data_IF_347804571861
#
_entry.id   IF_347804571861
#
_cell.length_a   1.000
_cell.length_b   1.000
_cell.length_c   1.000
_cell.angle_alpha   90.00
_cell.angle_beta   90.00
_cell.angle_gamma   90.00
#
_symmetry.space_group_name_H-M   'P 1'
#
loop_
_entity.id
_entity.type
_entity.pdbx_description
1 polymer ?
#
# COMPACT_ATOMS: atom_id res chain seq x y z
N UNK A 1 -31.68 9.23 -15.07
CA UNK A 1 -30.55 10.12 -14.64
C UNK A 1 -29.32 10.26 -15.16
N UNK A 2 -28.64 11.08 -15.53
CA UNK A 2 -27.11 11.46 -16.45
C UNK A 2 -26.18 10.16 -16.01
N UNK A 3 -25.63 9.53 -17.28
CA UNK A 3 -24.70 8.55 -16.71
C UNK A 3 -23.45 9.46 -16.45
N UNK A 4 -22.53 8.63 -15.20
CA UNK A 4 -21.40 9.27 -14.60
C UNK A 4 -20.20 8.95 -15.24
N UNK A 5 -20.34 8.38 -16.63
CA UNK A 5 -19.42 7.60 -17.41
C UNK A 5 -17.88 8.91 -17.86
N UNK A 6 -18.82 9.99 -18.21
CA UNK A 6 -17.86 10.96 -18.45
C UNK A 6 -16.81 11.31 -17.08
N UNK A 7 -17.67 11.61 -15.92
CA UNK A 7 -16.97 11.78 -14.58
C UNK A 7 -16.05 10.75 -14.39
N UNK A 8 -16.27 9.39 -14.50
CA UNK A 8 -15.33 8.47 -14.19
C UNK A 8 -14.17 8.71 -14.82
N UNK A 9 -14.29 8.94 -16.28
CA UNK A 9 -13.04 8.97 -17.14
C UNK A 9 -12.22 10.53 -16.81
N UNK A 10 -12.72 11.22 -16.55
CA UNK A 10 -11.89 12.52 -15.93
C UNK A 10 -11.49 12.67 -14.30
N UNK A 11 -12.34 11.47 -13.69
CA UNK A 11 -11.09 11.17 -12.57
C UNK A 11 -10.10 10.35 -12.86
N UNK A 12 -10.30 9.37 -13.36
CA UNK A 12 -8.91 8.44 -13.66
C UNK A 12 -7.71 8.86 -14.89
N UNK A 13 -7.94 9.82 -15.45
CA UNK A 13 -7.43 10.84 -16.05
C UNK A 13 -6.36 11.90 -15.54
N UNK A 14 -6.99 12.77 -14.55
CA UNK A 14 -6.82 13.55 -13.43
C UNK A 14 -6.17 12.73 -12.80
N UNK A 15 -6.29 11.51 -11.89
CA UNK A 15 -5.78 11.37 -10.78
C UNK A 15 -4.53 10.25 -11.25
N UNK A 16 -4.77 9.23 -12.11
CA UNK A 16 -3.70 8.53 -12.24
C UNK A 16 -2.93 8.06 -13.84
N UNK A 17 -3.46 9.46 -14.48
CA UNK A 17 -2.97 9.80 -15.90
C UNK A 17 -2.90 8.59 -16.58
N UNK A 18 -4.21 7.69 -16.21
CA UNK A 18 -4.81 6.70 -17.44
C UNK A 18 -4.90 7.10 -18.48
N UNK A 19 -4.67 6.19 -19.29
CA UNK A 19 -5.13 6.38 -21.15
C UNK A 19 -6.14 5.27 -20.77
N UNK A 20 -7.47 6.03 -21.67
CA UNK A 20 -8.88 4.89 -21.82
C UNK A 20 -8.63 4.26 -23.01
N UNK A 21 -8.39 3.37 -23.08
CA UNK A 21 -8.42 2.54 -23.91
C UNK A 21 -9.53 1.32 -24.82
N UNK A 22 -9.67 1.48 -26.04
CA UNK A 22 -10.87 0.79 -26.55
C UNK A 22 -10.48 -0.46 -27.38
N UNK A 23 -10.56 -1.62 -26.83
CA UNK A 23 -10.00 -2.48 -26.99
C UNK A 23 -10.58 -3.73 -28.53
N UNK A 24 -11.88 -3.72 -28.64
CA UNK A 24 -13.16 -4.51 -29.34
C UNK A 24 -13.46 -3.72 -30.11
N UNK A 25 -13.01 -3.84 -31.68
CA UNK A 25 -14.38 -3.51 -32.97
C UNK A 25 -15.40 -3.88 -32.57
N UNK A 26 -16.39 -5.11 -31.79
CA UNK A 26 -17.67 -5.38 -31.86
C UNK A 26 -18.48 -4.63 -30.47
N UNK A 27 -16.99 -4.35 -29.71
CA UNK A 27 -17.83 -3.32 -28.57
C UNK A 27 -17.09 -1.96 -28.47
N UNK A 28 -17.26 -0.94 -29.49
CA UNK A 28 -16.30 0.30 -29.64
C UNK A 28 -16.83 1.30 -28.23
N UNK A 29 -17.67 1.26 -27.72
CA UNK A 29 -17.70 2.07 -26.10
C UNK A 29 -16.90 1.24 -24.83
N UNK A 30 -16.87 -0.26 -25.14
CA UNK A 30 -15.95 -0.84 -24.41
C UNK A 30 -14.64 -0.14 -23.59
N UNK A 31 -14.36 0.54 -22.48
CA UNK A 31 -13.73 1.03 -22.33
C UNK A 31 -12.53 0.74 -21.02
N UNK A 32 -11.46 0.78 -21.29
CA UNK A 32 -10.57 -0.31 -20.57
C UNK A 32 -9.07 0.94 -19.48
N UNK A 33 -8.74 0.60 -18.23
CA UNK A 33 -8.24 0.95 -17.45
C UNK A 33 -7.29 0.38 -17.45
N UNK A 34 -5.56 0.71 -17.25
CA UNK A 34 -5.04 -0.67 -16.74
C UNK A 34 -3.63 0.81 -16.60
N UNK A 35 -2.75 -0.21 -16.01
CA UNK A 35 -1.54 0.40 -15.62
C UNK A 35 -0.44 0.65 -16.52
N UNK A 36 0.05 1.66 -16.72
CA UNK A 36 1.49 1.70 -17.66
C UNK A 36 2.60 1.22 -17.23
N UNK A 37 2.73 0.41 -16.18
CA UNK A 37 4.05 -0.64 -16.05
C UNK A 37 3.79 -2.09 -16.02
N UNK A 38 2.45 -2.04 -15.83
CA UNK A 38 2.27 -3.64 -15.41
C UNK A 38 1.28 -4.27 -16.31
N UNK A 39 0.50 -3.22 -17.14
CA UNK A 39 -0.43 -4.11 -18.36
C UNK A 39 -1.79 -4.15 -17.63
N UNK A 40 -1.71 -4.32 -16.45
CA UNK A 40 -2.89 -4.91 -16.05
C UNK A 40 -4.28 -4.31 -15.25
N UNK A 41 -5.58 -4.92 -15.77
CA UNK A 41 -6.60 -3.74 -15.68
C UNK A 41 -6.96 -3.84 -14.32
N UNK A 42 -7.87 -2.75 -14.30
CA UNK A 42 -8.12 -2.15 -12.74
C UNK A 42 -9.95 -1.47 -12.80
N UNK A 43 -10.15 -1.25 -14.13
CA UNK A 43 -11.17 -0.46 -14.37
C UNK A 43 -11.66 -1.39 -16.29
N UNK A 44 -12.97 -1.26 -16.19
CA UNK A 44 -13.51 -1.57 -17.54
C UNK A 44 -15.28 -0.80 -17.03
N UNK A 45 -15.32 0.46 -17.85
CA UNK A 45 -16.45 0.27 -18.55
C UNK A 45 -17.22 0.35 -19.42
N UNK A 46 -18.39 -0.33 -19.12
CA UNK A 46 -19.28 -1.18 -20.48
C UNK A 46 -20.45 -0.94 -20.54
N UNK A 47 -21.34 -0.46 -21.56
CA UNK A 47 -22.63 -0.40 -21.98
C UNK A 47 -23.28 -1.87 -21.96
N UNK A 48 -23.95 -2.03 -20.97
CA UNK A 48 -24.50 -3.44 -20.97
C UNK A 48 -26.21 -3.03 -20.49
N UNK A 49 -27.32 -4.39 -21.47
CA UNK A 49 -28.51 -4.47 -21.06
C UNK A 49 -28.96 -4.95 -19.75
N UNK A 50 -29.91 -4.11 -19.03
CA UNK A 50 -30.07 -4.32 -17.85
C UNK A 50 -30.75 -5.64 -17.36
N UNK A 51 -31.27 -6.72 -18.31
CA UNK A 51 -31.30 -7.95 -18.10
C UNK A 51 -30.07 -8.65 -18.37
N UNK A 52 -29.37 -8.65 -18.72
CA UNK A 52 -27.78 -8.86 -18.83
C UNK A 52 -27.13 -9.27 -17.63
N UNK A 53 -27.46 -7.89 -16.73
CA UNK A 53 -27.06 -7.49 -15.23
C UNK A 53 -27.85 -8.07 -14.11
N UNK A 54 -29.19 -8.82 -14.47
CA UNK A 54 -30.08 -9.83 -13.76
C UNK A 54 -31.08 -8.33 -13.39
N UNK A 55 -31.17 -7.54 -13.76
CA UNK A 55 -32.06 -6.06 -13.62
C UNK A 55 -33.31 -6.39 -14.59
N UNK A 56 -34.41 -5.90 -14.41
CA UNK A 56 -35.42 -5.29 -14.60
C UNK A 56 -35.17 -4.53 -16.50
N UNK A 57 -36.26 -5.16 -17.20
CA UNK A 57 -35.61 -3.99 -19.02
C UNK A 57 -34.74 -4.64 -19.35
N UNK A 58 -34.33 -3.95 -20.80
CA UNK A 58 -34.08 -3.89 -21.37
C UNK A 58 -33.18 -3.10 -22.34
N UNK A 59 -33.45 -1.56 -21.62
CA UNK A 59 -32.30 -0.05 -21.91
C UNK A 59 -30.91 -0.64 -21.26
N UNK A 60 -30.29 0.05 -21.96
CA UNK A 60 -29.00 -0.39 -22.08
C UNK A 60 -28.25 0.95 -20.84
N UNK A 61 -27.47 0.32 -20.04
CA UNK A 61 -26.93 1.30 -18.77
C UNK A 61 -25.60 0.80 -18.75
N UNK A 62 -24.50 1.97 -18.53
CA UNK A 62 -23.10 2.04 -18.56
C UNK A 62 -22.85 1.52 -16.93
N UNK A 63 -22.08 0.41 -16.67
CA UNK A 63 -21.81 -0.31 -16.07
C UNK A 63 -19.58 -0.17 -15.73
N UNK A 64 -19.32 0.22 -14.90
CA UNK A 64 -18.33 -0.21 -14.40
C UNK A 64 -17.59 -1.00 -13.48
N UNK A 65 -16.97 -1.72 -14.50
CA UNK A 65 -16.52 -2.98 -12.86
C UNK A 65 -15.09 -3.00 -12.68
N UNK A 66 -14.83 -2.85 -11.17
CA UNK A 66 -13.33 -3.12 -11.01
C UNK A 66 -13.27 -4.09 -9.91
N UNK A 67 -11.72 -4.09 -9.65
CA UNK A 67 -11.43 -5.24 -8.51
C UNK A 67 -10.95 -4.83 -7.17
N UNK A 68 -11.55 -5.55 -6.14
CA UNK A 68 -11.33 -5.80 -4.72
C UNK A 68 -9.88 -6.87 -4.55
N UNK A 69 -9.64 -6.28 -3.17
CA UNK A 69 -8.82 -7.90 -2.62
C UNK A 69 -9.26 -8.23 -1.59
N UNK A 70 -10.67 -7.92 -0.84
CA UNK A 70 -11.28 -8.64 0.49
C UNK A 70 -12.57 -8.72 -0.49
N UNK A 71 -12.74 -10.24 0.15
CA UNK A 71 -14.15 -11.08 -0.34
C UNK A 71 -15.12 -10.78 0.62
N UNK A 72 -15.16 -10.61 1.77
CA UNK A 72 -16.05 -10.23 2.80
C UNK A 72 -16.11 -8.19 2.88
N UNK A 73 -15.47 -7.50 1.87
CA UNK A 73 -15.78 -6.40 1.62
C UNK A 73 -16.76 -6.23 0.15
N UNK A 74 -15.95 -6.79 -0.25
CA UNK A 74 -17.28 -6.96 -1.64
C UNK A 74 -18.35 -7.87 -1.40
N UNK A 75 -18.65 -8.59 -0.56
CA UNK A 75 -20.03 -9.40 -0.29
C UNK A 75 -20.72 -8.28 0.64
N UNK A 76 -20.45 -7.16 1.41
CA UNK A 76 -21.09 -5.92 2.10
C UNK A 76 -21.53 -5.20 1.20
N UNK A 77 -20.67 -5.15 -0.28
CA UNK A 77 -20.86 -4.31 -1.37
C UNK A 77 -21.87 -4.40 -1.72
N UNK A 78 -22.10 -6.01 -2.23
CA UNK A 78 -23.49 -6.48 -3.00
C UNK A 78 -24.47 -6.26 -2.26
N UNK A 79 -24.69 -5.67 -0.72
CA UNK A 79 -26.02 -5.55 -0.01
C UNK A 79 -26.56 -4.58 -0.99
N UNK A 80 -25.38 -3.23 -1.06
CA UNK A 80 -25.92 -2.16 -1.59
C UNK A 80 -26.83 -1.94 -2.82
N UNK A 81 -27.62 -0.97 -3.31
CA UNK A 81 -28.10 -0.93 -4.30
C UNK A 81 -27.48 -0.11 -5.23
N UNK A 82 -27.39 -0.32 -6.47
CA UNK A 82 -26.44 0.05 -7.83
C UNK A 82 -25.33 -1.11 -7.63
N UNK A 83 -24.81 -1.97 -6.80
CA UNK A 83 -23.89 -2.68 -6.57
C UNK A 83 -24.38 -4.57 -6.97
N UNK A 84 -23.53 -4.21 -8.36
CA UNK A 84 -23.59 -6.11 -8.59
C UNK A 84 -21.86 -7.06 -8.81
N UNK A 85 -22.67 -8.20 -8.90
CA UNK A 85 -21.48 -9.15 -9.21
C UNK A 85 -20.65 -8.75 -10.46
N UNK A 86 -19.48 -8.78 -10.76
CA UNK A 86 -18.66 -8.61 -11.59
C UNK A 86 -19.31 -9.35 -13.23
N UNK A 87 -19.64 -8.80 -14.25
CA UNK A 87 -20.20 -8.74 -15.36
C UNK A 87 -18.59 -9.38 -15.99
N UNK A 88 -19.11 -10.20 -16.84
CA UNK A 88 -18.25 -11.04 -17.64
C UNK A 88 -16.42 -11.39 -16.99
N UNK A 89 -16.41 -11.51 -15.95
CA UNK A 89 -15.49 -11.60 -15.24
C UNK A 89 -15.69 -12.73 -13.98
N UNK A 90 -15.07 -14.04 -14.22
CA UNK A 90 -15.11 -15.00 -13.87
C UNK A 90 -14.23 -15.72 -12.74
N UNK A 91 -12.91 -14.52 -12.98
CA UNK A 91 -11.83 -14.93 -11.43
C UNK A 91 -11.86 -13.47 -11.13
N UNK A 92 -11.46 -13.57 -9.26
CA UNK A 92 -11.26 -12.92 -8.56
C UNK A 92 -12.39 -11.86 -8.16
N UNK A 93 -12.30 -11.20 -6.90
CA UNK A 93 -12.97 -10.42 -6.29
C UNK A 93 -13.36 -9.39 -7.12
N UNK A 94 -14.40 -9.10 -8.72
CA UNK A 94 -15.07 -7.87 -8.89
C UNK A 94 -16.49 -7.51 -8.99
N UNK A 95 -16.85 -6.41 -8.58
CA UNK A 95 -17.72 -5.73 -8.74
C UNK A 95 -18.23 -5.23 -9.78
N UNK A 96 -19.32 -5.07 -10.33
CA UNK A 96 -19.92 -3.69 -11.11
C UNK A 96 -20.69 -3.04 -10.68
N UNK A 97 -20.79 -1.63 -10.84
CA UNK A 97 -20.96 -0.24 -10.50
C UNK A 97 -21.70 -0.19 -11.49
N UNK A 98 -23.33 0.05 -11.35
CA UNK A 98 -24.27 1.03 -12.01
C UNK A 98 -23.96 2.55 -11.74
N UNK A 99 -23.65 2.93 -13.43
CA UNK A 99 -23.28 4.63 -13.46
C UNK A 99 -24.44 5.48 -13.54
N UNK A 100 -25.75 5.33 -13.23
CA UNK A 100 -27.03 5.43 -13.29
C UNK A 100 -27.50 6.91 -12.69
N UNK A 101 -25.99 6.72 -11.39
CA UNK A 101 -26.54 7.66 -10.35
C UNK A 101 -27.02 7.24 -9.02
N UNK A 102 -27.29 6.12 -9.14
CA UNK A 102 -27.24 4.93 -8.16
C UNK A 102 -26.54 4.74 -7.22
N UNK A 103 -25.17 4.30 -7.40
CA UNK A 103 -24.23 5.05 -6.60
C UNK A 103 -23.45 6.29 -6.49
N UNK A 104 -23.11 6.79 -5.49
CA UNK A 104 -22.46 8.49 -5.25
C UNK A 104 -21.19 8.29 -6.50
N UNK A 105 -21.12 9.50 -6.58
CA UNK A 105 -19.74 9.39 -7.50
C UNK A 105 -18.32 9.70 -6.97
N UNK A 106 -18.59 10.14 -4.83
CA UNK A 106 -17.25 9.86 -4.41
C UNK A 106 -17.39 8.09 -4.36
N UNK A 107 -18.11 7.58 -3.88
CA UNK A 107 -17.81 5.74 -3.53
C UNK A 107 -17.31 5.16 -4.78
N UNK A 108 -17.99 5.87 -5.95
CA UNK A 108 -17.21 5.12 -7.05
C UNK A 108 -16.04 5.12 -7.44
N UNK A 109 -15.64 6.94 -6.78
CA UNK A 109 -13.89 6.97 -7.39
C UNK A 109 -13.22 6.60 -5.88
N UNK A 110 -13.68 6.06 -4.61
CA UNK A 110 -13.33 5.00 -3.70
C UNK A 110 -12.95 3.70 -3.90
N UNK A 111 -13.79 3.03 -4.83
CA UNK A 111 -13.88 2.30 -5.60
C UNK A 111 -13.09 1.55 -6.77
N UNK A 112 -12.59 2.82 -7.53
CA UNK A 112 -11.40 3.04 -8.56
C UNK A 112 -10.18 3.10 -7.68
N UNK A 113 -10.04 3.38 -7.02
CA UNK A 113 -8.98 3.69 -5.51
C UNK A 113 -8.44 2.48 -5.15
N UNK A 114 -9.34 1.68 -5.03
CA UNK A 114 -9.32 0.46 -4.53
C UNK A 114 -8.55 -0.77 -5.40
N UNK A 115 -9.17 -0.61 -6.76
CA UNK A 115 -9.21 -1.22 -8.07
C UNK A 115 -7.87 -0.90 -8.31
N UNK A 116 -7.33 0.34 -8.30
CA UNK A 116 -6.15 0.87 -9.23
C UNK A 116 -5.26 0.32 -7.66
N UNK A 117 -5.23 0.32 -6.52
CA UNK A 117 -4.41 -0.19 -5.68
C UNK A 117 -4.11 -1.33 -5.57
N UNK A 118 -5.11 -2.42 -5.61
CA UNK A 118 -5.38 -3.79 -5.64
C UNK A 118 -4.05 -4.94 -6.87
N UNK A 119 -4.51 -3.61 -8.22
CA UNK A 119 -4.03 -4.48 -9.09
C UNK A 119 -2.68 -3.40 -9.88
N UNK A 120 -1.80 -2.56 -8.58
CA UNK A 120 -0.81 -1.92 -8.99
C UNK A 120 0.40 -3.28 -8.90
N UNK A 121 1.58 -2.73 -9.28
CA UNK A 121 2.87 -3.19 -9.49
C UNK A 121 2.95 -3.28 -8.01
N UNK A 122 4.00 -4.76 -7.61
CA UNK A 122 4.87 -4.52 -6.41
C UNK A 122 5.70 -3.00 -6.15
N UNK A 123 6.27 -2.58 -6.91
CA UNK A 123 6.75 -1.18 -7.28
C UNK A 123 5.94 -0.16 -6.82
N UNK A 124 5.07 0.01 -7.47
CA UNK A 124 3.69 0.85 -7.37
C UNK A 124 2.91 0.97 -6.22
N UNK A 125 2.85 -0.11 -5.65
CA UNK A 125 2.41 -0.25 -3.94
C UNK A 125 3.24 0.12 -3.36
N UNK A 126 4.62 -0.41 -3.40
CA UNK A 126 5.20 0.35 -2.35
C UNK A 126 5.57 1.74 -2.32
N UNK A 127 5.48 2.56 -3.30
CA UNK A 127 5.53 4.06 -3.68
C UNK A 127 3.70 4.38 -2.66
N UNK A 128 2.93 3.80 -3.00
CA UNK A 128 1.37 4.49 -2.51
C UNK A 128 1.01 4.12 -1.18
N UNK A 129 1.28 2.75 -0.53
CA UNK A 129 1.35 2.36 0.50
C UNK A 129 1.21 3.60 1.75
N UNK A 130 0.91 3.62 2.65
CA UNK A 130 0.88 4.44 3.67
C UNK A 130 2.38 4.12 4.42
N UNK A 131 2.64 5.53 5.37
CA UNK A 131 4.18 4.94 6.01
C UNK A 131 3.40 4.47 7.00
N UNK A 132 4.21 3.36 7.21
CA UNK A 132 4.83 2.00 7.86
C UNK A 132 5.60 2.49 9.04
N UNK A 133 5.53 1.70 9.92
CA UNK A 133 6.60 0.98 11.16
C UNK A 133 7.35 0.20 11.15
N UNK A 134 9.08 0.13 11.46
CA UNK A 134 9.49 -0.88 11.00
C UNK A 134 10.59 -1.19 12.48
N UNK A 135 11.10 -2.36 12.37
CA UNK A 135 12.29 -2.87 13.70
C UNK A 135 13.59 -2.73 12.39
N UNK A 136 14.40 -2.70 13.03
CA UNK A 136 15.53 -2.63 12.60
C UNK A 136 16.77 -3.26 13.40
N UNK A 137 17.91 -4.03 12.94
CA UNK A 137 18.42 -4.59 14.11
C UNK A 137 19.73 -3.38 13.70
N UNK A 138 20.70 -3.12 15.12
CA UNK A 138 21.92 -2.24 15.01
C UNK A 138 22.45 -2.96 16.25
N UNK A 139 23.88 -3.32 15.55
CA UNK A 139 24.44 -4.27 16.18
C UNK A 139 25.51 -3.26 16.78
N UNK A 140 25.86 -3.05 18.48
CA UNK A 140 27.29 -2.08 18.44
C UNK A 140 28.65 -2.50 18.18
N UNK A 141 28.38 -4.06 17.75
CA UNK A 141 30.12 -4.37 17.41
C UNK A 141 30.18 -3.41 15.84
N UNK A 142 29.09 -2.96 15.08
CA UNK A 142 30.02 -2.22 13.47
C UNK A 142 29.75 -0.81 14.18
N UNK A 143 28.76 -0.74 15.21
CA UNK A 143 28.57 0.98 15.24
C UNK A 143 28.41 1.07 16.63
N UNK A 144 28.72 2.61 17.02
CA UNK A 144 28.38 3.18 17.97
C UNK A 144 26.87 3.65 18.29
N UNK A 145 25.96 2.74 18.60
CA UNK A 145 24.48 2.94 18.73
C UNK A 145 24.27 4.01 19.78
N UNK A 146 24.99 3.88 20.76
CA UNK A 146 24.49 4.69 22.30
C UNK A 146 24.72 5.97 21.97
N UNK A 147 25.91 6.38 21.18
CA UNK A 147 26.34 8.17 21.28
C UNK A 147 25.85 8.31 19.76
N UNK A 148 25.26 7.80 18.79
CA UNK A 148 24.81 7.97 17.41
C UNK A 148 24.33 9.05 17.23
N UNK A 149 23.39 9.45 18.75
CA UNK A 149 22.36 11.04 18.22
C UNK A 149 22.82 11.77 19.47
N UNK A 150 24.43 12.38 19.64
CA UNK A 150 24.26 12.59 20.94
C UNK A 150 24.69 14.53 20.57
N UNK A 151 25.41 14.38 19.61
CA UNK A 151 25.81 15.78 18.76
C UNK A 151 24.70 16.01 17.60
N UNK A 152 23.80 14.77 17.50
CA UNK A 152 23.11 15.54 16.33
C UNK A 152 21.48 14.60 16.42
N UNK A 153 20.92 14.61 15.77
CA UNK A 153 19.09 14.13 15.87
C UNK A 153 19.19 13.46 14.22
N UNK A 154 20.22 13.58 13.37
CA UNK A 154 20.37 13.05 11.85
C UNK A 154 21.37 12.42 11.70
N UNK A 155 21.06 11.07 11.42
CA UNK A 155 22.02 10.23 11.10
C UNK A 155 21.77 9.59 9.94
N UNK A 156 23.13 9.04 8.87
CA UNK A 156 22.76 8.50 7.54
C UNK A 156 23.34 6.47 8.33
N UNK A 157 22.35 5.63 7.83
CA UNK A 157 22.24 4.64 8.11
C UNK A 157 21.71 3.26 6.78
N UNK A 158 22.06 2.15 6.98
CA UNK A 158 22.07 1.06 6.37
C UNK A 158 20.35 1.37 5.56
N UNK A 159 20.07 1.52 4.50
CA UNK A 159 19.08 1.04 4.12
C UNK A 159 18.54 -0.48 4.42
N UNK A 160 17.16 -0.42 4.81
CA UNK A 160 16.92 -1.51 5.16
C UNK A 160 15.78 -1.89 3.90
N UNK A 161 15.84 -3.01 3.14
CA UNK A 161 14.76 -3.60 2.44
C UNK A 161 13.24 -3.20 2.96
N UNK A 162 12.39 -2.47 1.36
CA UNK A 162 11.26 -2.33 1.65
C UNK A 162 11.10 -1.09 2.36
N UNK A 163 12.27 -0.50 3.24
CA UNK A 163 11.97 0.95 3.87
C UNK A 163 12.08 2.00 3.08
N UNK A 164 11.32 2.92 3.31
CA UNK A 164 11.56 4.62 2.13
C UNK A 164 10.98 5.82 3.30
N UNK A 165 11.45 6.90 2.37
CA UNK A 165 11.17 8.53 3.50
C UNK A 165 9.89 8.26 3.48
N UNK A 166 9.77 8.64 4.33
CA UNK A 166 8.13 8.84 5.95
C UNK A 166 7.95 7.96 6.50
N UNK A 167 8.14 6.85 6.43
CA UNK A 167 8.55 5.33 7.80
C UNK A 167 8.83 5.94 8.88
N UNK A 168 8.49 5.24 9.58
CA UNK A 168 9.18 4.80 11.10
C UNK A 168 10.04 3.94 11.14
N UNK A 169 11.76 3.96 11.49
CA UNK A 169 11.95 2.61 12.55
C UNK A 169 12.03 2.82 13.75
N UNK A 170 12.26 1.49 14.27
CA UNK A 170 12.71 1.63 15.51
C UNK A 170 14.04 0.69 15.90
N UNK A 171 14.83 1.07 16.36
CA UNK A 171 16.73 0.58 16.14
C UNK A 171 16.08 -0.18 17.60
N UNK A 172 16.19 -1.87 17.01
CA UNK A 172 16.95 -2.42 18.09
C UNK A 172 17.75 -2.89 17.98
N UNK A 173 18.70 -1.89 19.63
CA UNK A 173 20.06 -3.00 19.81
C UNK A 173 20.39 -3.96 20.22
N UNK A 174 21.36 -4.37 19.64
CA UNK A 174 21.52 -6.21 19.61
C UNK A 174 22.72 -6.26 21.03
N UNK A 175 23.08 -7.38 21.10
CA UNK A 175 24.01 -7.50 22.73
C UNK A 175 24.68 -6.52 22.79
N UNK A 176 25.45 -5.98 24.08
CA UNK A 176 24.67 -6.55 25.41
C UNK A 176 23.10 -5.62 25.59
N UNK A 177 22.72 -4.75 25.08
CA UNK A 177 22.00 -3.83 25.61
C UNK A 177 20.38 -4.50 25.28
N UNK A 178 20.47 -5.48 23.84
CA UNK A 178 19.13 -6.17 23.36
C UNK A 178 17.47 -5.71 23.94
N UNK A 179 17.82 -4.49 23.51
CA UNK A 179 16.54 -3.77 23.56
C UNK A 179 15.95 -2.26 22.39
N UNK A 180 14.79 -2.33 22.36
CA UNK A 180 14.65 -0.88 21.38
C UNK A 180 15.05 0.49 21.96
N UNK A 181 16.21 1.01 21.50
CA UNK A 181 16.14 2.22 22.25
C UNK A 181 15.73 3.51 21.33
N UNK A 182 15.92 3.59 20.20
CA UNK A 182 15.54 4.65 19.43
C UNK A 182 14.32 4.46 18.29
N UNK A 183 13.61 5.16 18.56
CA UNK A 183 12.31 6.01 17.64
C UNK A 183 13.36 6.81 16.77
N UNK A 184 13.00 6.95 15.27
CA UNK A 184 13.41 7.42 14.36
C UNK A 184 12.39 7.54 12.94
N UNK A 185 12.13 8.65 12.42
CA UNK A 185 11.89 8.95 11.40
C UNK A 185 12.52 8.98 9.94
N UNK A 186 12.42 7.98 8.59
CA UNK A 186 12.82 8.28 7.96
C UNK A 186 12.45 9.25 7.30
N UNK A 187 13.97 10.06 6.71
CA UNK A 187 13.52 11.14 5.95
C UNK A 187 14.15 11.23 4.39
N UNK A 188 14.92 10.56 4.06
CA UNK A 188 15.60 9.90 3.25
C UNK A 188 15.86 9.02 2.83
N UNK A 189 15.77 8.26 1.39
CA UNK A 189 15.89 7.24 0.76
C UNK A 189 16.87 6.77 -0.36
N UNK A 190 17.61 5.41 -0.37
CA UNK A 190 17.80 5.39 -2.51
C UNK A 190 19.26 6.07 -2.57
N UNK A 191 19.89 6.76 -1.18
CA UNK A 191 20.80 7.63 -1.49
C UNK A 191 22.01 6.25 -1.59
N UNK A 192 22.83 6.52 -2.88
CA UNK A 192 23.89 5.62 -3.61
C UNK A 192 24.88 5.50 -2.46
N UNK A 193 25.30 4.00 -2.20
CA UNK A 193 26.79 3.72 -1.13
C UNK A 193 26.85 2.72 -1.53
N UNK A 194 28.16 2.52 -1.81
CA UNK A 194 28.89 0.60 -2.12
C UNK A 194 29.69 0.54 -1.01
N UNK A 195 29.45 0.08 -0.77
CA UNK A 195 30.67 -0.83 0.68
C UNK A 195 30.39 -2.26 0.49
N UNK A 196 31.48 -3.14 0.97
CA UNK A 196 31.39 -4.22 0.84
C UNK A 196 32.67 -4.60 1.73
N UNK A 197 32.97 -5.42 2.55
CA UNK A 197 33.85 -6.55 3.27
C UNK A 197 33.10 -7.88 3.32
N UNK A 198 33.44 -8.79 4.53
CA UNK A 198 33.49 -9.91 4.85
C UNK A 198 31.90 -10.44 4.88
N UNK A 199 31.45 -9.56 5.92
CA UNK A 199 30.38 -9.27 6.85
C UNK A 199 29.40 -8.61 6.19
N UNK A 200 29.32 -7.53 5.65
CA UNK A 200 28.34 -6.61 5.27
C UNK A 200 28.32 -5.77 3.83
N UNK A 201 27.47 -6.09 2.86
CA UNK A 201 27.68 -5.64 1.53
C UNK A 201 26.22 -4.29 1.83
N UNK A 202 26.82 -3.04 1.76
CA UNK A 202 25.93 -1.95 1.50
C UNK A 202 25.64 -1.14 0.32
N UNK A 203 24.47 -1.24 0.08
CA UNK A 203 24.02 -0.42 -1.74
C UNK A 203 23.39 0.45 -1.58
N UNK A 204 22.93 0.88 -0.40
CA UNK A 204 22.13 2.53 -0.35
C UNK A 204 22.08 2.41 1.05
N UNK A 205 22.17 3.97 1.62
CA UNK A 205 21.70 4.24 2.80
C UNK A 205 20.41 5.23 3.14
N UNK A 206 20.42 5.08 3.63
CA UNK A 206 19.13 6.42 4.33
C UNK A 206 19.16 7.29 5.71
N UNK A 207 18.36 8.55 5.38
CA UNK A 207 18.83 9.31 6.51
C UNK A 207 17.19 8.80 7.52
N UNK A 208 18.13 8.86 9.03
CA UNK A 208 16.88 8.57 9.87
C UNK A 208 16.82 9.84 10.77
N UNK A 209 16.13 10.42 11.25
CA UNK A 209 16.27 11.90 11.87
C UNK A 209 15.63 10.91 13.64
N UNK A 210 16.25 11.36 14.78
CA UNK A 210 15.60 10.48 15.88
C UNK A 210 14.59 11.72 16.12
N UNK A 211 13.19 10.76 16.86
CA UNK A 211 12.05 11.33 17.49
C UNK A 211 12.15 11.15 18.88
N UNK A 212 12.54 10.12 19.66
CA UNK A 212 12.08 9.67 20.70
C UNK A 212 13.41 8.65 21.26
N UNK A 213 14.44 8.50 22.47
CA UNK A 213 14.63 7.68 23.18
C UNK A 213 14.01 7.12 23.81
N UNK A 214 14.17 5.44 24.04
CA UNK A 214 13.79 4.52 25.27
C UNK A 214 14.55 4.23 26.30
N UNK A 215 14.27 3.57 27.27
CA UNK A 215 15.51 3.25 28.85
C UNK A 215 15.44 2.00 28.24
N UNK A 216 16.38 1.28 27.78
CA UNK A 216 16.93 0.00 27.74
C UNK A 216 16.29 -1.00 28.68
N UNK A 217 15.74 -0.89 29.48
CA UNK A 217 14.44 -1.70 30.22
C UNK A 217 13.33 -1.95 30.34
N UNK A 218 12.80 -0.77 28.81
CA UNK A 218 11.09 -0.78 28.84
C UNK A 218 11.02 -1.97 27.35
N UNK A 219 12.06 -2.02 26.33
CA UNK A 219 10.95 -2.79 25.52
C UNK A 219 12.65 -3.91 25.03
N UNK A 220 12.93 -4.24 26.18
CA UNK A 220 13.77 -5.59 25.64
C UNK A 220 13.70 -6.93 25.16
N UNK A 221 14.27 -7.76 24.48
CA UNK A 221 13.95 -8.48 23.67
C UNK A 221 13.18 -9.86 24.62
N UNK A 222 12.84 -9.86 25.63
CA UNK A 222 11.97 -10.47 26.57
C UNK A 222 10.70 -10.19 26.07
N UNK A 223 10.35 -8.83 26.59
CA UNK A 223 9.20 -8.02 26.82
C UNK A 223 8.75 -8.13 24.64
N UNK A 224 9.81 -8.15 24.00
CA UNK A 224 9.34 -7.88 22.43
C UNK A 224 9.04 -9.52 22.13
N UNK A 225 9.40 -10.46 22.21
CA UNK A 225 9.27 -11.80 22.25
C UNK A 225 7.62 -12.15 23.18
N UNK A 226 7.66 -12.13 24.37
CA UNK A 226 6.39 -12.60 25.30
C UNK A 226 4.71 -11.69 24.72
N UNK A 227 5.55 -10.24 24.95
CA UNK A 227 3.84 -9.33 24.52
C UNK A 227 4.14 -9.01 23.31
N UNK A 228 5.03 -9.32 22.09
CA UNK A 228 4.24 -8.69 20.85
C UNK A 228 5.05 -9.57 19.38
N UNK A 229 4.99 -11.17 20.34
CA UNK A 229 5.59 -12.20 19.24
C UNK A 229 6.53 -12.17 18.45
N UNK A 230 7.93 -11.53 18.71
CA UNK A 230 8.97 -11.09 18.03
C UNK A 230 10.28 -12.02 18.76
N UNK A 231 10.60 -13.01 17.97
CA UNK A 231 10.82 -14.34 18.58
C UNK A 231 12.09 -14.01 17.83
N UNK A 232 12.42 -12.92 17.09
CA UNK A 232 13.87 -12.63 16.38
C UNK A 232 13.89 -11.29 15.73
N UNK A 233 15.17 -10.63 15.63
CA UNK A 233 15.70 -9.67 14.75
C UNK A 233 16.59 -9.67 14.08
N UNK A 234 17.04 -10.20 13.01
CA UNK A 234 18.39 -10.49 11.93
C UNK A 234 18.09 -9.70 10.88
N UNK A 235 17.15 -8.67 10.28
CA UNK A 235 17.09 -7.86 9.72
C UNK A 235 15.32 -7.04 9.60
N UNK A 236 15.41 -5.60 8.82
CA UNK A 236 14.28 -4.81 8.84
C UNK A 236 13.09 -5.62 8.85
N UNK A 237 12.32 -5.73 9.34
CA UNK A 237 10.85 -5.95 9.61
C UNK A 237 9.85 -5.55 9.75
N UNK A 238 9.00 -5.73 9.71
CA UNK A 238 7.45 -4.69 10.46
C UNK A 238 7.06 -4.87 11.90
N UNK A 239 6.82 -3.90 12.19
CA UNK A 239 6.42 -3.95 13.78
C UNK A 239 4.90 -4.38 13.76
N UNK A 240 4.59 -5.17 14.40
CA UNK A 240 3.26 -5.47 15.07
C UNK A 240 2.25 -3.99 15.18
N UNK A 241 1.08 -3.91 14.84
CA UNK A 241 0.66 -3.16 15.36
C UNK A 241 0.52 -2.42 17.11
N UNK A 242 -0.10 -3.78 17.20
CA UNK A 242 0.82 -3.54 19.18
C UNK A 242 1.69 -2.84 19.69
N UNK A 243 2.63 -3.65 19.29
CA UNK A 243 4.11 -2.80 19.44
C UNK A 243 4.29 -1.62 19.28
N UNK A 244 3.77 -1.32 17.88
CA UNK A 244 3.24 -0.21 17.24
C UNK A 244 3.06 1.39 18.01
N UNK A 245 1.81 0.75 18.13
CA UNK A 245 0.77 1.57 19.40
C UNK A 245 1.76 1.36 20.60
N UNK A 246 1.91 1.05 21.19
CA UNK A 246 3.07 0.93 22.93
C UNK A 246 4.36 1.86 22.39
N UNK A 247 5.10 2.12 21.23
CA UNK A 247 5.70 2.50 20.70
C UNK A 247 5.68 4.48 20.67
N UNK A 248 4.44 4.39 20.33
CA UNK A 248 4.03 6.01 20.53
C UNK A 248 5.02 6.97 20.80
#
# INVERSE_FOLDING_TARGET
MESLRQDVFDYVKKKYKSKIEYLWKRYPDYAVFRHDDNQKWYGIVMNVSRDKLGLSGTDVVDVLNVKLDDLMYRDILLQQEGILPGYHISRGNWISILLDGTVSFEQICDLIDTGYEVTASAKKKQKIRPAKDWIIPANPKYYDIEHAFDDTDLIEWKQGSGIRAGDTVYMYVAAPVSAILYKCKVTETDIPYQYQDNNLTIKALMKIKLLKRYKPDKFTFDVLKEKYGIYAIRGPRSAPNSLAAALK
#
